data_IF_510656364416
#
_entry.id   IF_510656364416
#
_cell.length_a   1.000
_cell.length_b   1.000
_cell.length_c   1.000
_cell.angle_alpha   90.00
_cell.angle_beta   90.00
_cell.angle_gamma   90.00
#
_symmetry.space_group_name_H-M   'P 1'
#
loop_
_entity.id
_entity.type
_entity.pdbx_description
1 polymer ?
#
# COMPACT_ATOMS: atom_id res chain seq x y z
N UNK A 1 13.78 3.86 17.82
CA UNK A 1 12.86 2.93 17.22
C UNK A 1 13.34 2.57 15.62
N UNK A 2 13.14 1.24 15.11
CA UNK A 2 13.50 0.54 14.37
C UNK A 2 12.45 -0.50 13.87
N UNK A 3 12.10 -0.11 12.39
CA UNK A 3 11.12 -1.07 11.87
C UNK A 3 11.84 -2.54 10.74
N UNK A 4 11.41 -3.49 10.98
CA UNK A 4 12.34 -4.32 10.45
C UNK A 4 12.08 -4.20 9.12
N UNK A 5 10.85 -4.30 8.29
CA UNK A 5 11.02 -4.11 7.17
C UNK A 5 9.77 -3.64 7.07
N UNK A 6 9.90 -2.30 5.40
CA UNK A 6 8.58 -0.97 5.07
C UNK A 6 8.50 -1.88 3.20
N UNK A 7 7.26 -2.10 3.34
CA UNK A 7 6.77 -2.51 1.74
C UNK A 7 5.91 -1.21 1.37
N UNK A 8 6.78 -0.53 0.10
CA UNK A 8 6.40 0.77 -0.37
C UNK A 8 5.49 -0.19 -1.85
N UNK A 9 4.44 0.47 -2.06
CA UNK A 9 3.73 0.14 -3.54
C UNK A 9 4.46 1.28 -4.97
N UNK A 10 5.10 0.12 -5.74
CA UNK A 10 5.77 0.44 -6.81
C UNK A 10 4.72 1.72 -7.57
N UNK A 11 5.06 2.76 -7.23
CA UNK A 11 3.59 3.84 -8.08
C UNK A 11 4.77 4.47 -9.09
N UNK A 12 3.53 5.47 -10.19
CA UNK A 12 4.57 6.17 -10.99
C UNK A 12 3.38 7.26 -11.58
N UNK A 13 4.05 8.31 -11.97
CA UNK A 13 2.68 9.11 -12.63
C UNK A 13 1.78 9.24 -13.86
N UNK A 14 0.46 9.19 -13.63
CA UNK A 14 -0.67 8.35 -14.39
C UNK A 14 -0.32 9.50 -15.88
N UNK A 15 -0.27 9.02 -16.77
CA UNK A 15 -0.52 9.51 -18.59
C UNK A 15 -1.03 10.79 -18.47
N UNK A 16 -1.83 11.09 -18.12
CA UNK A 16 -2.81 11.88 -17.47
C UNK A 16 -3.06 13.06 -16.68
N UNK A 17 -2.21 12.75 -16.05
CA UNK A 17 -2.44 13.45 -14.57
C UNK A 17 -1.27 14.82 -14.83
N UNK A 18 -1.66 16.07 -14.55
CA UNK A 18 -0.89 17.08 -14.72
C UNK A 18 0.39 17.74 -13.66
N UNK A 19 1.01 18.58 -14.17
CA UNK A 19 2.33 18.67 -13.85
C UNK A 19 2.32 19.05 -12.28
N UNK A 20 1.54 20.02 -12.00
CA UNK A 20 1.48 20.29 -10.29
C UNK A 20 1.03 18.96 -9.59
N UNK A 21 -0.07 18.29 -10.06
CA UNK A 21 -0.19 16.93 -9.26
C UNK A 21 1.36 16.14 -8.98
N UNK A 22 1.87 15.65 -10.67
CA UNK A 22 3.14 14.79 -10.65
C UNK A 22 4.45 15.15 -9.95
N UNK A 23 4.21 16.32 -9.54
CA UNK A 23 4.93 16.75 -8.77
C UNK A 23 5.25 16.75 -7.57
N UNK A 24 3.33 17.31 -6.92
CA UNK A 24 3.04 16.96 -5.52
C UNK A 24 3.40 15.54 -5.02
N UNK A 25 2.72 14.76 -5.95
CA UNK A 25 3.14 13.21 -5.82
C UNK A 25 4.38 12.90 -5.26
N UNK A 26 5.19 13.06 -6.46
CA UNK A 26 6.73 13.01 -6.23
C UNK A 26 6.97 13.35 -5.03
N UNK A 27 7.29 14.53 -4.57
CA UNK A 27 7.56 15.04 -3.68
C UNK A 27 6.93 14.09 -2.12
N UNK A 28 5.92 13.80 -2.24
CA UNK A 28 5.15 13.28 -1.12
C UNK A 28 5.71 11.61 -0.74
N UNK A 29 5.62 11.41 -1.98
CA UNK A 29 6.38 9.66 -1.74
C UNK A 29 7.66 10.06 -1.72
N UNK A 30 8.65 10.77 -2.09
CA UNK A 30 9.69 11.09 -1.85
C UNK A 30 10.15 10.99 -0.58
N UNK A 31 9.64 11.98 0.15
CA UNK A 31 9.31 12.23 1.47
C UNK A 31 9.26 10.84 2.42
N UNK A 32 8.10 9.82 2.40
CA UNK A 32 7.23 8.74 2.63
C UNK A 32 8.44 7.98 2.32
N UNK A 33 8.91 7.64 1.35
CA UNK A 33 10.77 6.36 0.95
C UNK A 33 11.48 6.98 1.68
N UNK A 34 11.74 8.23 1.74
CA UNK A 34 13.07 8.47 2.97
C UNK A 34 13.08 8.11 4.38
N UNK A 35 12.00 8.61 4.99
CA UNK A 35 11.53 8.18 6.17
C UNK A 35 11.53 6.22 6.38
N UNK A 36 11.13 5.56 5.04
CA UNK A 36 11.01 3.96 5.17
C UNK A 36 12.84 3.43 4.95
N UNK A 37 13.88 4.31 4.41
CA UNK A 37 14.93 4.20 4.52
C UNK A 37 15.31 4.49 5.72
N UNK A 38 15.15 5.44 6.68
CA UNK A 38 15.90 5.73 7.65
C UNK A 38 15.50 4.66 8.80
N UNK A 39 14.19 4.63 8.91
CA UNK A 39 13.55 3.90 10.31
C UNK A 39 13.31 2.39 9.93
N UNK A 40 13.78 2.12 8.34
CA UNK A 40 13.60 0.19 8.09
C UNK A 40 15.05 -0.21 8.15
N UNK A 41 15.34 -1.52 8.41
CA UNK A 41 16.36 -2.57 8.19
C UNK A 41 16.49 -2.42 6.82
N UNK A 42 15.38 -3.12 6.14
CA UNK A 42 14.89 -3.16 4.66
C UNK A 42 13.70 -2.38 4.01
N UNK A 43 13.91 -1.81 2.68
CA UNK A 43 12.67 -1.75 2.15
C UNK A 43 12.73 -2.42 0.69
N UNK A 44 11.25 -2.98 1.06
CA UNK A 44 10.99 -3.38 -0.35
C UNK A 44 9.86 -2.88 -1.39
N UNK A 45 9.71 -3.38 -2.29
CA UNK A 45 8.80 -2.56 -3.39
C UNK A 45 7.95 -3.80 -4.01
N UNK A 46 6.78 -3.34 -4.17
CA UNK A 46 5.92 -4.35 -4.79
C UNK A 46 4.89 -3.69 -5.93
N UNK A 47 4.63 -3.80 -7.36
CA UNK A 47 3.47 -3.21 -7.91
C UNK A 47 2.27 -4.26 -7.47
N UNK A 48 1.08 -3.02 -7.80
CA UNK A 48 -0.27 -3.08 -7.28
C UNK A 48 -0.86 -4.35 -7.73
N UNK A 49 -0.20 -4.60 -9.29
CA UNK A 49 -0.99 -5.38 -10.04
C UNK A 49 -0.94 -7.38 -9.29
N UNK A 50 0.63 -7.44 -9.08
CA UNK A 50 1.30 -8.30 -8.00
C UNK A 50 0.70 -8.80 -6.48
N UNK A 51 0.54 -7.56 -5.63
CA UNK A 51 -0.31 -8.43 -4.50
C UNK A 51 -1.80 -8.20 -4.27
N UNK A 52 -2.31 -7.25 -5.71
CA UNK A 52 -3.82 -7.59 -5.43
C UNK A 52 -3.99 -9.17 -6.15
N UNK A 53 -3.08 -9.28 -7.11
CA UNK A 53 -3.61 -10.54 -7.83
C UNK A 53 -3.43 -11.52 -7.31
N UNK A 54 -2.44 -11.62 -5.94
CA UNK A 54 -2.23 -12.50 -4.56
C UNK A 54 -3.32 -13.14 -3.59
N UNK A 55 -4.11 -11.61 -3.80
CA UNK A 55 -4.87 -11.71 -2.37
C UNK A 55 -6.33 -11.76 -3.42
N UNK A 56 -6.42 -11.58 -4.63
CA UNK A 56 -8.15 -12.26 -5.85
C UNK A 56 -8.69 -10.86 -5.35
N UNK A 57 -8.04 -9.51 -5.54
CA UNK A 57 -8.57 -8.34 -5.43
C UNK A 57 -9.00 -7.66 -6.38
N UNK A 58 -10.03 -7.08 -6.81
CA UNK A 58 -9.96 -6.05 -7.97
C UNK A 58 -9.09 -4.74 -7.85
N UNK A 59 -9.26 -3.98 -8.57
CA UNK A 59 -8.86 -2.74 -8.67
C UNK A 59 -9.42 -0.81 -8.29
N UNK A 60 -10.76 -1.25 -7.87
CA UNK A 60 -11.69 -0.54 -7.14
C UNK A 60 -11.34 0.06 -5.87
N UNK A 61 -11.43 1.19 -5.27
CA UNK A 61 -11.56 1.02 -3.80
C UNK A 61 -12.27 0.73 -2.98
N UNK A 62 -13.03 -0.21 -2.96
CA UNK A 62 -14.22 -0.51 -2.84
C UNK A 62 -13.80 -1.92 -2.16
N UNK A 63 -12.84 -2.37 -3.23
CA UNK A 63 -12.74 -4.08 -3.59
C UNK A 63 -11.61 -4.24 -1.80
N UNK A 64 -10.70 -2.88 -2.20
CA UNK A 64 -9.69 -2.70 -1.27
C UNK A 64 -10.64 -2.80 0.12
N UNK A 65 -11.12 -1.89 0.37
CA UNK A 65 -12.37 -2.06 1.89
C UNK A 65 -13.04 -3.09 1.93
N UNK A 66 -13.40 -4.02 1.72
CA UNK A 66 -14.06 -5.15 1.67
C UNK A 66 -13.40 -6.49 2.06
N UNK A 67 -11.99 -6.31 1.40
CA UNK A 67 -10.80 -7.45 1.26
C UNK A 67 -10.55 -6.74 2.59
N UNK A 68 -10.07 -5.52 3.48
CA UNK A 68 -9.55 -5.37 4.30
C UNK A 68 -10.92 -5.94 5.25
N UNK A 69 -12.15 -5.65 5.04
CA UNK A 69 -12.90 -6.51 6.29
C UNK A 69 -12.90 -7.45 6.78
N UNK A 70 -12.58 -8.36 5.04
CA UNK A 70 -12.74 -10.08 5.72
C UNK A 70 -11.63 -10.38 6.07
N UNK A 71 -10.55 -9.77 6.45
CA UNK A 71 -9.09 -10.07 6.46
C UNK A 71 -8.95 -10.08 7.99
N UNK A 72 -9.16 -8.43 8.23
CA UNK A 72 -9.05 -7.64 9.69
C UNK A 72 -10.33 -7.73 10.58
N UNK A 73 -11.55 -8.01 9.98
CA UNK A 73 -12.89 -7.96 10.45
C UNK A 73 -13.38 -6.59 10.48
N UNK A 74 -14.35 -6.55 10.69
CA UNK A 74 -15.40 -5.49 10.67
C UNK A 74 -14.95 -3.63 11.76
N UNK A 75 -14.29 -3.37 11.01
CA UNK A 75 -13.44 -2.37 11.66
C UNK A 75 -14.04 -0.80 11.17
N UNK A 76 -13.86 0.42 12.13
CA UNK A 76 -14.78 1.16 12.05
C UNK A 76 -14.01 1.87 11.03
N UNK A 77 -12.42 2.04 10.94
CA UNK A 77 -11.67 2.48 9.64
C UNK A 77 -11.72 2.04 8.21
N UNK A 78 -12.61 1.10 8.18
CA UNK A 78 -12.88 0.38 6.70
C UNK A 78 -14.09 1.18 6.26
N UNK A 79 -15.24 1.96 6.82
CA UNK A 79 -16.65 2.51 7.02
C UNK A 79 -16.04 3.47 6.17
N UNK A 80 -15.00 4.21 5.96
CA UNK A 80 -14.83 5.51 5.49
C UNK A 80 -14.27 5.26 3.77
N UNK A 81 -14.76 5.95 3.17
CA UNK A 81 -14.59 5.48 1.53
C UNK A 81 -12.92 5.96 1.31
N UNK A 82 -12.41 7.48 1.91
CA UNK A 82 -11.44 8.11 2.15
C UNK A 82 -10.48 6.74 2.69
N UNK A 83 -10.50 6.44 3.57
CA UNK A 83 -9.23 5.26 3.92
C UNK A 83 -9.27 4.38 3.10
N UNK A 84 -9.37 3.98 1.96
CA UNK A 84 -8.50 3.02 1.11
C UNK A 84 -7.41 3.11 0.85
N UNK A 85 -5.95 3.98 1.46
CA UNK A 85 -4.99 3.88 1.33
C UNK A 85 -4.52 3.03 2.35
N UNK A 86 -5.21 3.10 3.52
CA UNK A 86 -5.21 2.50 5.01
C UNK A 86 -5.43 0.84 4.78
N UNK A 87 -6.85 0.76 3.55
CA UNK A 87 -7.12 -0.14 3.70
C UNK A 87 -5.90 -1.05 2.63
N UNK A 88 -5.30 -0.42 1.59
CA UNK A 88 -4.39 -0.85 0.78
C UNK A 88 -2.98 -1.24 1.39
N UNK A 89 -2.25 -0.60 2.29
CA UNK A 89 -1.24 -0.23 2.62
C UNK A 89 -1.19 -1.26 3.64
N UNK A 90 -2.38 -1.96 4.51
CA UNK A 90 -2.57 -3.13 5.54
C UNK A 90 -2.63 -4.55 4.60
N UNK A 91 -2.92 -4.19 3.53
CA UNK A 91 -3.19 -5.82 2.58
C UNK A 91 -2.26 -5.75 2.26
N UNK A 92 -1.13 -4.89 1.69
CA UNK A 92 0.07 -5.07 1.33
C UNK A 92 1.15 -5.54 2.10
N UNK A 93 0.58 -5.33 3.61
CA UNK A 93 1.86 -5.98 4.65
C UNK A 93 0.87 -7.45 4.74
N UNK A 94 -0.06 -7.81 4.79
CA UNK A 94 -0.63 -9.08 4.70
C UNK A 94 -0.11 -9.85 3.33
N UNK A 95 0.04 -9.39 2.54
CA UNK A 95 0.14 -10.36 1.26
C UNK A 95 1.90 -10.13 1.77
N UNK A 96 2.68 -9.56 1.75
CA UNK A 96 4.37 -9.85 2.04
C UNK A 96 4.18 -10.87 3.36
N UNK A 97 3.71 -10.84 4.70
CA UNK A 97 3.55 -11.59 5.67
C UNK A 97 3.23 -13.20 5.01
N UNK A 98 1.71 -12.99 4.41
CA UNK A 98 1.65 -14.19 3.85
C UNK A 98 2.58 -14.85 2.69
N UNK A 99 3.29 -14.51 1.64
CA UNK A 99 4.22 -14.88 0.96
C UNK A 99 5.12 -15.49 1.22
N UNK A 100 6.16 -14.47 1.96
CA UNK A 100 7.52 -14.64 2.55
C UNK A 100 7.60 -15.50 3.62
N UNK A 101 6.94 -14.89 4.93
CA UNK A 101 7.16 -15.75 5.84
C UNK A 101 6.24 -17.00 6.21
N UNK A 102 5.30 -17.70 5.78
CA UNK A 102 4.70 -18.75 5.80
C UNK A 102 5.37 -19.45 4.69
N UNK A 103 6.55 -19.71 4.08
CA UNK A 103 7.50 -20.51 3.17
C UNK A 103 8.13 -20.90 3.98
#
# INVERSE_FOLDING_TARGET
FQIDISIIEKVHAMPRQGVTSSFQFGRSFGALESLAYLLSKRVDYVAPAVWKKYLGIGSSKQDSLDMARLKFGNKEVWEKRSNDGIAEASLLALYWITKFQNN
#
